data_IF_265762780716
#
_entry.id   IF_265762780716
#
_cell.length_a   1.000
_cell.length_b   1.000
_cell.length_c   1.000
_cell.angle_alpha   90.00
_cell.angle_beta   90.00
_cell.angle_gamma   90.00
#
_symmetry.space_group_name_H-M   'P 1'
#
loop_
_entity.id
_entity.type
_entity.pdbx_description
1 polymer ?
#
# COMPACT_ATOMS: atom_id res chain seq x y z
N UNK A 1 -19.40 21.03 -5.90
CA UNK A 1 -18.92 21.01 -4.68
C UNK A 1 -18.53 19.91 -4.40
N UNK A 2 -17.24 19.25 -3.89
CA UNK A 2 -17.10 18.59 -3.48
C UNK A 2 -17.75 17.18 -3.13
N UNK A 3 -17.49 15.90 -3.88
CA UNK A 3 -18.85 15.25 -3.31
C UNK A 3 -17.93 14.09 -1.71
N UNK A 4 -18.92 13.93 -1.28
CA UNK A 4 -17.96 12.83 -0.46
C UNK A 4 -18.01 11.83 -0.82
N UNK A 5 -17.14 10.63 -0.71
CA UNK A 5 -16.50 9.56 -1.09
C UNK A 5 -16.08 8.66 -0.34
N UNK A 6 -16.41 7.61 -0.37
CA UNK A 6 -16.37 6.19 0.92
C UNK A 6 -15.61 5.34 0.12
N UNK A 7 -15.24 4.37 1.18
CA UNK A 7 -14.69 2.81 0.91
C UNK A 7 -15.50 2.41 1.93
N UNK A 8 -16.39 1.31 0.37
CA UNK A 8 -17.93 0.79 1.31
C UNK A 8 -17.32 -1.04 1.06
N UNK A 9 -16.34 -1.44 0.12
CA UNK A 9 -15.84 -2.88 0.67
C UNK A 9 -14.74 -3.16 0.47
N UNK A 10 -13.95 -3.60 0.93
CA UNK A 10 -12.44 -4.18 0.95
C UNK A 10 -12.51 -6.01 0.84
N UNK A 11 -11.50 -6.32 -0.09
CA UNK A 11 -11.17 -7.69 -0.07
C UNK A 11 -9.80 -7.87 -0.66
N UNK A 12 -9.04 -8.76 -0.19
CA UNK A 12 -7.66 -9.41 -0.71
C UNK A 12 -7.76 -10.87 -0.76
N UNK A 13 -6.67 -11.22 -1.27
CA UNK A 13 -6.48 -13.08 -1.50
C UNK A 13 -5.67 -12.84 -0.16
N UNK A 14 -5.10 -13.93 0.50
CA UNK A 14 -4.21 -14.31 1.58
C UNK A 14 -2.55 -14.61 0.53
N UNK A 15 -2.19 -13.43 1.04
CA UNK A 15 -0.61 -12.76 0.64
C UNK A 15 0.25 -14.88 0.29
N UNK A 16 1.07 -15.16 -0.52
CA UNK A 16 1.95 -16.01 -0.51
C UNK A 16 3.24 -15.51 -1.00
N UNK A 17 4.38 -16.59 -0.70
CA UNK A 17 5.67 -16.47 -1.12
C UNK A 17 5.71 -16.78 -2.65
N UNK A 18 5.06 -17.66 -3.16
CA UNK A 18 5.15 -17.74 -4.48
C UNK A 18 3.56 -18.15 -5.30
N UNK A 19 2.90 -17.67 -5.98
CA UNK A 19 1.75 -18.25 -6.88
C UNK A 19 1.84 -18.97 -7.88
N UNK A 20 2.15 -20.46 -7.79
CA UNK A 20 2.90 -20.98 -8.79
C UNK A 20 1.39 -21.97 -9.66
N UNK A 21 0.27 -21.50 -9.54
CA UNK A 21 -0.46 -22.22 -10.11
C UNK A 21 -1.09 -21.53 -10.96
N UNK A 22 -1.82 -20.00 -10.11
CA UNK A 22 -2.86 -19.15 -10.61
C UNK A 22 -2.25 -18.13 -11.73
N UNK A 23 -2.66 -17.90 -12.63
CA UNK A 23 -2.52 -16.59 -13.36
C UNK A 23 -2.49 -15.41 -12.80
N UNK A 24 -2.27 -14.48 -13.58
CA UNK A 24 -3.08 -12.66 -12.71
C UNK A 24 -4.40 -12.94 -12.72
N UNK A 25 -5.33 -13.06 -13.60
CA UNK A 25 -6.77 -13.12 -13.90
C UNK A 25 -7.05 -14.12 -12.90
N UNK A 26 -6.60 -15.37 -12.77
CA UNK A 26 -7.46 -16.36 -11.84
C UNK A 26 -7.23 -15.75 -10.06
N UNK A 27 -6.18 -15.15 -9.71
CA UNK A 27 -5.55 -14.38 -8.86
C UNK A 27 -6.80 -13.35 -8.08
N UNK A 28 -7.22 -12.30 -9.45
CA UNK A 28 -7.95 -11.24 -8.98
C UNK A 28 -9.46 -11.91 -9.01
N UNK A 29 -9.70 -12.97 -9.77
CA UNK A 29 -11.36 -12.71 -10.07
C UNK A 29 -12.33 -13.32 -8.41
N UNK A 30 -11.28 -14.12 -7.63
CA UNK A 30 -11.89 -14.41 -6.62
C UNK A 30 -12.23 -12.95 -5.35
N UNK A 31 -11.09 -12.58 -5.88
CA UNK A 31 -10.78 -10.95 -4.89
C UNK A 31 -12.22 -9.98 -5.33
N UNK A 32 -12.36 -9.48 -6.72
CA UNK A 32 -13.41 -9.03 -7.60
C UNK A 32 -14.97 -9.96 -7.08
N UNK A 33 -14.46 -11.10 -7.08
CA UNK A 33 -16.32 -11.65 -6.47
C UNK A 33 -16.18 -11.09 -5.23
N UNK A 34 -15.46 -11.72 -4.38
CA UNK A 34 -15.77 -10.95 -2.54
C UNK A 34 -16.26 -9.58 -2.35
N UNK A 35 -15.37 -8.55 -3.04
CA UNK A 35 -15.56 -7.39 -3.27
C UNK A 35 -17.07 -6.57 -3.26
N UNK A 36 -17.82 -7.32 -4.60
CA UNK A 36 -18.65 -6.72 -5.17
C UNK A 36 -19.74 -7.76 -4.23
N UNK A 37 -19.49 -8.88 -3.88
CA UNK A 37 -20.78 -9.56 -2.69
C UNK A 37 -20.48 -9.01 -1.44
N UNK A 38 -19.28 -8.32 -0.58
CA UNK A 38 -19.50 -7.05 -0.07
C UNK A 38 -20.17 -6.28 -0.30
N UNK A 39 -19.96 -5.61 -1.17
CA UNK A 39 -20.59 -3.83 -1.30
C UNK A 39 -21.82 -4.46 -1.87
N UNK A 40 -22.81 -5.50 -2.10
CA UNK A 40 -23.83 -5.94 -2.48
C UNK A 40 -24.12 -5.77 -4.16
N UNK A 41 -23.45 -5.33 -4.67
CA UNK A 41 -23.17 -5.23 -6.15
C UNK A 41 -22.90 -5.83 -7.19
N UNK A 42 -24.07 -5.68 -7.97
CA UNK A 42 -23.72 -6.77 -9.76
C UNK A 42 -23.30 -5.91 -10.36
N UNK A 43 -22.78 -6.36 -11.17
CA UNK A 43 -21.49 -5.52 -12.24
C UNK A 43 -22.39 -4.97 -13.20
N UNK A 44 -23.13 -4.67 -13.34
CA UNK A 44 -23.62 -3.51 -14.36
C UNK A 44 -24.17 -1.96 -13.02
N UNK A 45 -24.23 -2.28 -11.57
CA UNK A 45 -23.76 -1.14 -10.83
C UNK A 45 -22.60 -0.43 -10.73
N UNK A 46 -21.57 -1.05 -11.42
CA UNK A 46 -20.07 -0.43 -11.09
C UNK A 46 -19.83 0.14 -12.39
N UNK A 47 -20.06 1.64 -12.08
CA UNK A 47 -20.13 2.74 -13.11
C UNK A 47 -18.55 2.82 -13.97
N UNK A 48 -17.58 2.70 -12.42
CA UNK A 48 -15.97 3.23 -13.33
C UNK A 48 -14.97 1.97 -12.63
N UNK A 49 -14.17 1.41 -13.80
CA UNK A 49 -13.30 0.64 -13.27
C UNK A 49 -12.06 1.03 -13.00
N UNK A 50 -10.92 1.14 -12.03
CA UNK A 50 -9.08 1.28 -12.35
C UNK A 50 -8.54 0.43 -11.54
N UNK A 51 -7.94 0.05 -12.78
CA UNK A 51 -6.27 -1.14 -12.33
C UNK A 51 -5.02 -0.55 -11.75
N UNK A 52 -4.07 -1.11 -11.06
CA UNK A 52 -2.93 -0.36 -10.59
C UNK A 52 -2.04 -2.30 -10.67
N UNK A 53 -1.09 -1.73 -12.10
CA UNK A 53 -0.39 -2.88 -11.84
C UNK A 53 1.06 -2.53 -12.64
N UNK A 54 2.24 -3.31 -12.92
CA UNK A 54 3.33 -2.73 -13.68
C UNK A 54 3.46 -3.88 -14.74
N UNK A 55 3.46 -3.30 -15.84
CA UNK A 55 4.33 -4.25 -17.36
C UNK A 55 5.60 -4.90 -17.13
N UNK A 56 6.51 -4.13 -16.57
CA UNK A 56 7.94 -4.80 -15.78
C UNK A 56 7.79 -5.78 -15.21
N UNK A 57 6.77 -6.00 -14.46
CA UNK A 57 6.51 -6.84 -13.48
C UNK A 57 5.91 -8.62 -14.28
N UNK A 58 4.80 -7.94 -14.62
CA UNK A 58 4.09 -8.41 -15.66
C UNK A 58 5.24 -9.26 -17.08
N UNK A 59 6.23 -8.44 -17.26
CA UNK A 59 7.02 -8.86 -18.62
C UNK A 59 6.16 -8.89 -19.95
N UNK A 60 5.46 -8.21 -20.02
CA UNK A 60 4.54 -7.86 -21.22
C UNK A 60 3.97 -6.43 -21.28
N UNK A 61 3.98 -5.41 -22.17
CA UNK A 61 3.55 -3.95 -22.55
C UNK A 61 1.89 -4.41 -22.57
N UNK A 62 1.20 -3.64 -21.43
CA UNK A 62 0.02 -3.24 -21.53
C UNK A 62 -1.00 -4.98 -20.69
N UNK A 63 -0.02 -5.30 -19.76
CA UNK A 63 -0.29 -6.51 -18.77
C UNK A 63 -1.82 -6.63 -18.02
N UNK A 64 -2.02 -5.34 -18.22
CA UNK A 64 -3.82 -4.55 -17.42
C UNK A 64 -4.62 -5.29 -18.52
N UNK A 65 -4.56 -5.25 -19.74
CA UNK A 65 -5.60 -6.04 -20.60
C UNK A 65 -6.41 -7.20 -20.40
N UNK A 66 -5.17 -8.41 -20.02
CA UNK A 66 -5.33 -9.90 -19.52
C UNK A 66 -6.55 -9.91 -18.34
N UNK A 67 -6.51 -8.77 -17.48
CA UNK A 67 -7.27 -8.61 -16.33
C UNK A 67 -8.31 -8.28 -16.52
N UNK A 68 -8.97 -6.93 -18.06
CA UNK A 68 -10.06 -6.72 -18.00
C UNK A 68 -11.34 -8.01 -18.19
N UNK A 69 -10.98 -8.99 -18.40
CA UNK A 69 -11.74 -10.42 -18.77
C UNK A 69 -12.78 -10.38 -17.08
N UNK A 70 -11.52 -10.76 -16.33
CA UNK A 70 -11.73 -10.76 -14.98
C UNK A 70 -12.68 -9.86 -14.43
N UNK A 71 -12.90 -8.73 -14.41
CA UNK A 71 -13.97 -7.62 -14.42
C UNK A 71 -14.89 -8.20 -14.72
N UNK A 72 -14.93 -8.08 -16.07
CA UNK A 72 -16.20 -8.79 -16.83
C UNK A 72 -16.55 -7.00 -17.63
N UNK A 73 -16.42 -6.69 -18.63
CA UNK A 73 -16.50 -5.18 -19.22
C UNK A 73 -17.96 -4.91 -19.85
N UNK A 74 -18.94 -6.22 -19.65
CA UNK A 74 -20.25 -6.03 -19.91
C UNK A 74 -21.30 -5.77 -19.24
N UNK A 75 -22.15 -5.09 -19.26
CA UNK A 75 -22.18 -4.15 -20.26
C UNK A 75 -20.84 -3.11 -20.21
N UNK A 76 -20.60 -2.38 -21.77
CA UNK A 76 -19.38 -1.35 -21.50
C UNK A 76 -19.37 -0.49 -20.34
N UNK A 77 -18.20 -0.33 -19.64
CA UNK A 77 -18.07 0.25 -18.61
C UNK A 77 -16.77 1.26 -18.77
N UNK A 78 -16.85 2.86 -17.91
CA UNK A 78 -15.73 3.22 -18.73
C UNK A 78 -14.72 3.02 -17.59
N UNK A 79 -13.26 2.37 -17.87
CA UNK A 79 -12.27 1.93 -17.40
C UNK A 79 -11.28 2.66 -17.59
N UNK A 80 -10.07 3.10 -16.53
CA UNK A 80 -8.78 3.43 -16.57
C UNK A 80 -7.73 2.10 -16.00
N UNK A 81 -6.81 2.50 -15.93
CA UNK A 81 -5.59 2.18 -15.54
C UNK A 81 -4.38 2.47 -15.44
N UNK A 82 -3.75 2.65 -13.96
CA UNK A 82 -2.77 3.28 -13.50
C UNK A 82 -1.16 2.05 -13.11
N UNK A 83 -0.33 2.29 -14.25
CA UNK A 83 0.93 1.68 -14.20
C UNK A 83 1.91 2.55 -12.91
N UNK A 84 1.33 1.70 -11.02
CA UNK A 84 1.48 2.11 -10.28
C UNK A 84 0.95 0.99 -9.55
N UNK A 85 0.97 1.26 -8.26
CA UNK A 85 0.16 1.24 -6.95
C UNK A 85 -1.10 0.87 -7.14
N UNK A 86 -2.06 0.05 -6.78
CA UNK A 86 -3.44 0.14 -6.55
C UNK A 86 -3.80 1.32 -5.75
N UNK A 87 -3.40 2.00 -5.05
CA UNK A 87 -3.76 2.80 -4.33
C UNK A 87 -3.77 4.54 -4.95
N UNK A 88 -2.58 4.16 -5.52
CA UNK A 88 -2.57 5.43 -7.38
C UNK A 88 -3.83 5.53 -8.26
N UNK A 89 -4.16 4.35 -8.06
CA UNK A 89 -5.83 3.55 -9.03
C UNK A 89 -6.88 4.33 -8.35
N UNK A 90 -7.03 4.15 -7.17
CA UNK A 90 -8.08 4.22 -5.65
C UNK A 90 -7.97 6.16 -6.33
N UNK A 91 -6.34 6.89 -6.13
CA UNK A 91 -6.63 8.11 -6.27
C UNK A 91 -7.20 8.11 -7.53
N UNK A 92 -7.21 7.93 -8.34
CA UNK A 92 -7.56 8.15 -9.99
C UNK A 92 -9.29 8.08 -9.78
N UNK A 93 -9.54 7.04 -9.50
CA UNK A 93 -11.46 6.87 -8.73
C UNK A 93 -11.80 7.73 -8.36
N UNK A 94 -11.35 8.20 -6.98
CA UNK A 94 -11.37 9.13 -6.43
C UNK A 94 -11.37 10.41 -7.03
N UNK A 95 -10.62 10.95 -8.00
CA UNK A 95 -10.53 12.27 -8.37
C UNK A 95 -12.27 11.93 -9.96
N UNK A 96 -12.07 10.88 -10.42
CA UNK A 96 -13.13 10.36 -11.24
C UNK A 96 -14.30 10.25 -10.72
N UNK A 97 -14.66 9.73 -9.78
CA UNK A 97 -16.16 10.18 -8.80
C UNK A 97 -16.21 11.69 -8.21
N UNK A 98 -15.43 12.69 -8.35
CA UNK A 98 -15.50 13.70 -8.01
C UNK A 98 -16.67 14.53 -9.18
N UNK A 99 -16.14 14.38 -10.63
CA UNK A 99 -17.10 14.64 -11.62
C UNK A 99 -18.30 15.13 -11.45
N UNK A 100 -19.34 13.83 -10.54
CA UNK A 100 -20.13 13.61 -10.42
C UNK A 100 -21.61 12.89 -11.47
N UNK A 101 -20.48 12.54 -12.59
CA UNK A 101 -21.59 11.17 -13.59
C UNK A 101 -21.45 9.83 -13.04
N UNK A 102 -20.96 9.78 -12.05
CA UNK A 102 -20.94 8.22 -12.04
C UNK A 102 -20.83 7.81 -9.82
N UNK A 103 -21.48 7.04 -9.63
CA UNK A 103 -21.47 6.79 -7.92
C UNK A 103 -21.10 5.61 -7.67
N UNK A 104 -20.55 4.87 -8.25
CA UNK A 104 -19.84 3.89 -8.10
C UNK A 104 -18.59 3.80 -8.38
N UNK A 105 -17.39 2.95 -7.96
CA UNK A 105 -15.96 2.57 -8.51
C UNK A 105 -14.95 1.41 -8.10
N UNK A 106 -15.26 0.37 -8.80
CA UNK A 106 -14.21 -0.74 -8.61
C UNK A 106 -12.61 -0.60 -8.65
N UNK A 107 -12.07 -0.80 -7.30
CA UNK A 107 -10.40 -0.26 -7.55
C UNK A 107 -9.88 -1.52 -7.39
N UNK A 108 -9.16 -2.30 -8.53
CA UNK A 108 -8.49 -3.75 -7.92
C UNK A 108 -6.69 -3.40 -8.13
N UNK A 109 -6.13 -4.51 -7.81
CA UNK A 109 -4.59 -4.44 -7.96
C UNK A 109 -4.00 -6.23 -7.94
N UNK A 110 -3.02 -6.13 -8.45
CA UNK A 110 -2.58 -7.22 -8.73
C UNK A 110 -0.89 -7.12 -8.56
N UNK A 111 -0.08 -8.52 -7.90
CA UNK A 111 1.43 -8.69 -7.77
C UNK A 111 1.72 -9.68 -7.99
N UNK A 112 2.17 -10.29 -9.35
CA UNK A 112 2.97 -11.38 -9.29
C UNK A 112 4.45 -11.61 -9.44
N UNK A 113 5.26 -11.34 -7.85
CA UNK A 113 6.72 -10.96 -7.91
C UNK A 113 7.37 -12.10 -7.92
N UNK A 114 6.78 -13.04 -7.23
CA UNK A 114 8.23 -14.07 -7.55
C UNK A 114 8.46 -15.34 -8.81
N UNK A 115 7.64 -14.93 -9.95
CA UNK A 115 8.28 -15.58 -11.43
C UNK A 115 9.31 -15.24 -11.62
N UNK A 116 9.40 -13.97 -11.49
CA UNK A 116 10.46 -13.28 -12.37
C UNK A 116 11.78 -12.53 -11.14
N UNK A 117 13.11 -12.49 -12.09
CA UNK A 117 13.70 -11.70 -11.16
C UNK A 117 13.81 -10.28 -10.49
N UNK A 118 12.87 -10.18 -9.50
CA UNK A 118 12.24 -8.86 -9.07
C UNK A 118 13.45 -7.85 -8.78
N UNK A 119 14.59 -8.31 -8.41
CA UNK A 119 15.78 -7.52 -8.44
C UNK A 119 16.13 -6.26 -9.35
N UNK A 120 16.13 -7.07 -10.81
CA UNK A 120 16.43 -6.66 -11.85
C UNK A 120 15.43 -5.73 -12.39
N UNK A 121 14.32 -6.55 -12.03
CA UNK A 121 12.80 -5.49 -12.27
C UNK A 121 12.84 -4.03 -11.63
N UNK A 122 13.12 -4.13 -10.24
CA UNK A 122 12.91 -3.11 -9.41
C UNK A 122 14.68 -1.83 -10.25
N UNK A 123 15.94 -2.46 -10.45
CA UNK A 123 16.76 -2.03 -10.52
C UNK A 123 16.68 -1.18 -12.09
N UNK A 124 15.75 -2.05 -13.24
CA UNK A 124 15.59 -1.44 -14.26
C UNK A 124 14.08 -0.02 -14.47
N UNK A 125 13.73 0.04 -12.91
CA UNK A 125 12.91 1.34 -12.84
C UNK A 125 13.33 2.05 -12.18
N UNK A 126 14.66 1.97 -11.81
CA UNK A 126 15.73 3.48 -11.19
C UNK A 126 15.77 4.24 -12.52
N UNK A 127 16.25 5.75 -11.37
CA UNK A 127 16.65 6.46 -12.70
C UNK A 127 17.65 6.38 -13.63
N UNK A 128 17.77 6.49 -14.98
CA UNK A 128 18.49 6.01 -15.71
C UNK A 128 19.83 6.43 -15.85
N UNK A 129 19.88 7.69 -15.27
CA UNK A 129 21.16 8.94 -15.08
C UNK A 129 22.16 8.62 -14.16
N UNK A 130 21.34 8.66 -12.65
CA UNK A 130 22.36 8.63 -11.46
C UNK A 130 22.44 7.29 -10.83
N UNK A 131 21.18 6.78 -10.77
CA UNK A 131 21.29 5.56 -10.19
C UNK A 131 21.14 4.18 -10.84
N UNK A 132 20.16 4.19 -11.82
CA UNK A 132 20.62 2.73 -12.77
C UNK A 132 21.73 2.41 -13.20
N UNK A 133 22.43 3.14 -13.68
CA UNK A 133 24.27 2.92 -13.73
C UNK A 133 24.41 1.87 -12.60
N UNK A 134 24.68 2.34 -11.58
CA UNK A 134 25.22 1.60 -10.49
C UNK A 134 24.88 0.68 -10.37
N UNK A 135 23.63 -0.30 -10.76
CA UNK A 135 23.23 -1.54 -10.30
C UNK A 135 22.29 -1.61 -9.41
N UNK A 136 22.29 -0.69 -8.29
CA UNK A 136 22.18 -1.42 -6.72
C UNK A 136 20.34 -2.62 -6.64
N UNK A 137 20.57 -2.97 -5.40
CA UNK A 137 19.33 -3.61 -5.37
C UNK A 137 18.03 -2.85 -4.33
N UNK A 138 17.20 -3.40 -4.34
CA UNK A 138 16.09 -2.15 -2.96
C UNK A 138 17.06 -2.17 -1.72
N UNK A 139 17.64 -3.40 -1.54
CA UNK A 139 18.34 -3.63 0.10
C UNK A 139 19.01 -2.03 -0.07
N UNK A 140 19.89 -2.49 -0.64
CA UNK A 140 21.18 -1.56 -0.67
C UNK A 140 21.07 0.00 -0.29
N UNK A 141 19.93 -0.33 -1.24
CA UNK A 141 19.09 1.39 -1.45
C UNK A 141 18.64 1.86 0.14
N UNK A 142 17.50 1.15 0.55
CA UNK A 142 17.03 0.75 2.09
C UNK A 142 18.23 0.93 3.33
N UNK A 143 19.27 0.39 3.14
CA UNK A 143 20.53 0.60 3.88
C UNK A 143 21.16 1.60 3.96
N UNK A 144 21.38 1.96 2.86
CA UNK A 144 21.88 3.70 2.69
C UNK A 144 20.81 4.55 3.39
N UNK A 145 19.40 4.27 3.36
CA UNK A 145 18.76 5.08 4.37
C UNK A 145 18.64 4.76 5.88
N UNK A 146 18.67 3.40 5.73
CA UNK A 146 19.02 3.22 7.01
C UNK A 146 20.48 3.75 7.89
N UNK A 147 21.42 4.13 7.13
CA UNK A 147 22.89 4.21 7.96
C UNK A 147 22.71 6.17 8.01
N UNK A 148 22.09 6.39 6.72
CA UNK A 148 22.19 7.81 7.27
C UNK A 148 20.94 8.14 8.22
N UNK A 149 19.68 7.99 8.77
CA UNK A 149 19.55 7.52 9.93
C UNK A 149 20.08 7.41 10.72
N UNK A 150 20.95 6.45 11.27
CA UNK A 150 21.87 6.33 12.69
C UNK A 150 22.63 7.32 12.63
N UNK A 151 23.77 7.65 11.81
CA UNK A 151 24.94 8.96 11.45
C UNK A 151 24.37 10.37 11.66
N UNK A 152 23.07 9.97 11.07
CA UNK A 152 22.11 11.63 12.00
C UNK A 152 21.63 11.25 13.57
N UNK A 153 21.74 10.26 14.57
CA UNK A 153 21.14 10.11 15.49
C UNK A 153 19.88 10.02 16.14
N UNK A 154 18.71 9.47 14.81
CA UNK A 154 17.54 9.73 14.43
C UNK A 154 16.82 8.25 14.76
N UNK A 155 17.79 7.23 15.12
CA UNK A 155 17.54 6.22 15.27
C UNK A 155 18.60 5.15 15.69
N UNK A 156 18.13 4.25 16.50
CA UNK A 156 19.26 3.14 16.40
C UNK A 156 18.70 1.54 15.85
N UNK A 157 19.62 0.88 16.02
CA UNK A 157 19.56 -0.71 15.62
C UNK A 157 18.72 -1.24 16.57
N UNK A 158 18.11 -0.73 17.98
CA UNK A 158 17.15 -1.19 18.09
C UNK A 158 15.76 -1.20 17.85
N UNK A 159 15.62 0.38 17.16
CA UNK A 159 14.50 1.02 16.95
C UNK A 159 13.96 0.15 16.03
N UNK A 160 14.72 -0.60 14.78
CA UNK A 160 14.60 -1.22 13.43
C UNK A 160 14.37 -2.67 14.68
N UNK A 161 14.35 -3.23 14.81
CA UNK A 161 14.06 -4.59 15.50
C UNK A 161 12.86 -4.28 16.33
N UNK A 162 12.58 -3.14 16.74
CA UNK A 162 11.79 -3.19 17.41
C UNK A 162 9.75 -3.34 16.83
N UNK A 163 10.55 -2.37 15.42
CA UNK A 163 9.85 -2.37 13.91
C UNK A 163 9.61 -3.65 13.68
N UNK A 164 10.13 -3.80 13.14
CA UNK A 164 10.54 -5.65 12.68
C UNK A 164 9.50 -6.64 13.62
N UNK A 165 10.01 -6.52 14.70
CA UNK A 165 9.10 -7.72 15.91
C UNK A 165 7.74 -7.28 16.23
N UNK A 166 7.26 -6.27 15.97
CA UNK A 166 6.01 -5.75 16.19
C UNK A 166 5.23 -5.66 15.05
N UNK A 167 5.55 -5.49 14.21
CA UNK A 167 5.12 -6.07 13.05
C UNK A 167 4.62 -7.34 12.19
N UNK A 168 5.84 -8.17 12.86
CA UNK A 168 5.56 -9.80 12.33
C UNK A 168 4.49 -10.45 13.82
N UNK A 169 4.89 -9.62 14.76
CA UNK A 169 3.63 -10.20 15.99
C UNK A 169 2.48 -9.70 15.54
N UNK A 170 2.13 -8.74 15.62
CA UNK A 170 0.58 -8.01 14.59
C UNK A 170 0.06 -8.72 13.77
N UNK A 171 1.09 -9.00 12.61
CA UNK A 171 0.72 -10.07 11.23
C UNK A 171 -0.25 -11.42 11.68
N UNK A 172 0.17 -11.69 13.26
CA UNK A 172 -0.32 -13.78 14.01
C UNK A 172 -1.75 -13.21 13.69
N UNK A 173 -2.28 -12.62 14.02
CA UNK A 173 -3.66 -12.11 13.93
C UNK A 173 -4.73 -11.74 12.21
N UNK A 174 -3.57 -11.76 11.68
CA UNK A 174 -3.99 -11.42 10.32
C UNK A 174 -3.99 -12.84 9.31
N UNK A 175 -5.07 -13.54 8.99
CA UNK A 175 -5.03 -14.62 8.21
C UNK A 175 -4.49 -14.18 6.84
N UNK A 176 -4.03 -12.76 6.10
CA UNK A 176 -4.02 -12.61 4.87
C UNK A 176 -2.34 -12.32 5.25
N UNK A 177 -2.09 -12.30 6.21
CA UNK A 177 -0.19 -12.31 6.37
C UNK A 177 0.35 -13.62 5.76
N UNK A 178 1.78 -12.64 5.04
CA UNK A 178 2.63 -14.27 4.55
C UNK A 178 3.62 -14.97 5.64
N UNK A 179 4.08 -13.63 6.26
CA UNK A 179 5.12 -13.50 7.07
C UNK A 179 4.54 -13.56 8.90
N UNK A 180 4.27 -14.32 9.61
CA UNK A 180 4.09 -14.25 11.42
C UNK A 180 4.73 -14.73 11.98
N UNK A 181 5.21 -14.35 13.60
CA UNK A 181 5.92 -15.29 14.71
C UNK A 181 6.39 -13.43 15.45
N UNK A 182 6.47 -14.65 16.26
CA UNK A 182 6.66 -13.57 18.07
C UNK A 182 8.51 -13.92 17.99
N UNK A 183 9.44 -13.40 18.09
CA UNK A 183 10.58 -13.01 18.17
C UNK A 183 10.87 -11.97 19.01
N UNK A 184 12.21 -12.23 19.86
CA UNK A 184 12.09 -11.19 20.36
C UNK A 184 13.23 -9.93 20.45
N UNK A 185 13.27 -8.87 20.28
CA UNK A 185 14.22 -7.90 19.49
C UNK A 185 15.47 -8.46 19.44
N UNK A 186 16.18 -8.90 20.55
CA UNK A 186 17.05 -9.45 21.54
C UNK A 186 17.89 -10.54 20.07
N UNK A 187 16.97 -11.34 19.84
CA UNK A 187 16.91 -12.20 18.62
C UNK A 187 17.45 -11.75 17.13
N UNK A 188 16.12 -11.05 17.27
CA UNK A 188 16.46 -9.97 15.72
C UNK A 188 18.15 -9.42 15.65
N UNK A 189 18.67 -8.38 16.68
CA UNK A 189 19.58 -8.22 16.88
C UNK A 189 20.47 -8.83 16.57
N UNK A 190 20.59 -9.95 17.51
CA UNK A 190 21.88 -10.87 17.04
C UNK A 190 21.46 -11.95 15.68
N UNK A 191 20.97 -11.60 14.55
CA UNK A 191 20.93 -11.64 13.27
C UNK A 191 22.25 -10.92 12.42
N UNK A 192 23.17 -11.70 11.96
CA UNK A 192 23.94 -11.24 10.89
C UNK A 192 23.23 -9.91 10.11
N UNK A 193 24.14 -8.83 9.60
CA UNK A 193 23.23 -8.03 8.75
C UNK A 193 23.49 -8.63 7.07
N UNK A 194 22.80 -8.81 6.31
CA UNK A 194 21.71 -8.91 5.17
C UNK A 194 22.77 -7.68 3.91
N UNK A 195 22.65 -6.97 4.25
CA UNK A 195 23.49 -5.97 4.02
C UNK A 195 23.46 -4.49 5.15
N UNK A 196 24.34 -4.00 5.64
CA UNK A 196 24.98 -3.46 6.85
C UNK A 196 24.39 -2.40 6.65
N UNK A 197 23.02 -1.75 7.44
CA UNK A 197 23.35 -2.32 8.83
C UNK A 197 21.82 -3.06 9.04
N UNK A 198 21.01 -3.59 7.75
CA UNK A 198 19.86 -4.11 7.90
C UNK A 198 20.38 -5.52 8.08
N UNK A 199 19.21 -5.78 8.50
CA UNK A 199 19.13 -7.60 8.85
C UNK A 199 17.97 -8.26 7.96
N UNK A 200 17.35 -9.46 7.72
CA UNK A 200 16.79 -10.03 6.72
C UNK A 200 15.60 -9.56 7.61
N UNK A 201 15.13 -9.75 9.51
CA UNK A 201 14.07 -9.28 10.04
C UNK A 201 13.32 -7.68 9.46
N UNK A 202 14.72 -6.87 8.87
CA UNK A 202 14.41 -5.57 8.67
C UNK A 202 13.69 -5.51 7.43
N UNK A 203 13.48 -6.62 6.30
CA UNK A 203 13.25 -6.69 4.65
C UNK A 203 12.30 -7.32 4.55
N UNK A 204 10.94 -6.52 3.52
CA UNK A 204 9.82 -7.34 3.12
C UNK A 204 10.64 -8.29 2.19
N UNK A 205 9.61 -9.56 3.03
CA UNK A 205 9.31 -10.37 1.33
C UNK A 205 8.55 -10.39 0.37
N UNK A 206 9.20 -10.98 -0.58
CA UNK A 206 8.54 -11.23 -1.61
C UNK A 206 7.37 -12.36 -1.59
N UNK A 207 6.88 -11.71 -2.34
CA UNK A 207 5.24 -11.83 -2.15
C UNK A 207 4.52 -11.53 -2.97
N UNK A 208 3.36 -12.63 -3.88
CA UNK A 208 2.27 -12.43 -4.58
C UNK A 208 1.18 -12.07 -4.25
N UNK A 209 -0.04 -11.41 -4.46
CA UNK A 209 -0.89 -10.91 -4.11
C UNK A 209 -1.69 -10.22 -4.77
N UNK A 210 -3.18 -10.05 -4.34
CA UNK A 210 -4.58 -9.24 -4.98
C UNK A 210 -5.49 -8.66 -4.08
N UNK A 211 -5.35 -7.55 -4.59
CA UNK A 211 -6.17 -6.91 -3.54
C UNK A 211 -7.56 -5.59 -4.74
N UNK A 212 -8.65 -5.57 -3.57
CA UNK A 212 -9.72 -4.73 -4.18
C UNK A 212 -10.45 -3.77 -3.39
N UNK A 213 -10.81 -3.11 -4.09
CA UNK A 213 -11.75 -1.83 -2.99
C UNK A 213 -13.05 -1.47 -3.94
N UNK A 214 -14.31 -0.97 -3.21
CA UNK A 214 -15.44 -0.55 -3.66
C UNK A 214 -15.75 0.84 -3.63
N UNK A 215 -15.67 1.87 -4.15
CA UNK A 215 -15.41 3.17 -4.04
C UNK A 215 -17.12 3.87 -4.10
N UNK A 216 -17.84 4.41 -3.16
CA UNK A 216 -19.21 4.69 -3.47
C UNK A 216 -19.09 6.37 -2.91
N UNK A 217 -20.25 7.38 -3.55
CA UNK A 217 -20.28 8.73 -3.26
C UNK A 217 -21.44 8.74 -2.99
N UNK A 218 -21.40 10.01 -1.83
CA UNK A 218 -22.50 10.59 -1.61
C UNK A 218 -23.75 9.40 -0.39
N UNK A 219 -25.13 9.43 -1.08
CA UNK A 219 -26.05 8.77 -0.41
C UNK A 219 -25.95 7.23 -1.03
N UNK A 220 -25.27 7.04 -2.04
CA UNK A 220 -25.00 5.88 -2.50
C UNK A 220 -23.85 5.04 -1.46
N UNK A 221 -23.04 5.51 -1.19
CA UNK A 221 -21.77 4.87 -0.14
C UNK A 221 -22.59 4.37 1.49
N UNK A 222 -24.07 5.40 1.52
CA UNK A 222 -24.83 4.72 2.76
C UNK A 222 -25.83 3.83 2.28
N UNK A 223 -26.29 3.73 1.49
CA UNK A 223 -27.04 2.61 0.94
C UNK A 223 -26.28 1.04 0.63
N UNK A 224 -24.90 1.05 0.69
CA UNK A 224 -24.41 0.22 0.71
C UNK A 224 -23.46 -0.35 1.66
N UNK A 225 -23.25 0.67 2.60
CA UNK A 225 -22.46 0.41 3.31
C UNK A 225 -23.06 0.65 4.96
N UNK A 226 -23.43 -0.10 6.22
CA UNK A 226 -24.05 0.77 6.92
C UNK A 226 -22.87 1.81 8.02
N UNK A 227 -21.36 1.25 7.91
CA UNK A 227 -20.48 2.55 8.63
C UNK A 227 -19.36 2.33 7.01
N UNK A 228 -19.80 3.25 5.81
CA UNK A 228 -18.71 3.69 5.48
C UNK A 228 -17.39 4.18 5.71
N UNK A 229 -16.60 3.87 5.17
CA UNK A 229 -15.45 4.18 5.77
C UNK A 229 -14.80 5.62 4.62
N UNK A 230 -15.09 6.89 5.35
CA UNK A 230 -15.03 8.16 3.97
C UNK A 230 -13.82 8.53 3.84
N UNK A 231 -13.25 9.28 2.74
CA UNK A 231 -12.54 9.40 2.22
C UNK A 231 -11.97 11.03 2.64
N UNK A 232 -11.64 11.53 3.49
CA UNK A 232 -11.76 12.98 4.35
C UNK A 232 -10.25 13.63 3.67
N UNK A 233 -9.81 13.14 3.62
CA UNK A 233 -8.20 13.89 2.33
C UNK A 233 -7.66 12.48 1.86
N UNK A 234 -7.01 12.70 0.90
CA UNK A 234 -6.24 12.21 -0.07
C UNK A 234 -5.17 12.99 -0.97
N UNK A 235 -4.00 13.04 -1.15
CA UNK A 235 -2.96 13.44 -1.63
C UNK A 235 -1.85 12.63 -1.81
N UNK A 236 -1.07 12.90 -3.25
CA UNK A 236 0.43 12.12 -3.09
C UNK A 236 1.18 13.30 -3.89
N UNK A 237 2.23 12.74 -3.45
CA UNK A 237 3.67 13.95 -3.64
C UNK A 237 4.96 12.87 -4.16
N UNK A 238 5.53 13.42 -5.00
CA UNK A 238 7.14 12.49 -5.10
C UNK A 238 8.34 13.90 -4.89
N UNK A 239 9.48 13.02 -4.52
CA UNK A 239 10.98 13.55 -4.23
C UNK A 239 11.46 13.31 -5.66
N UNK A 240 12.80 14.12 -5.51
CA UNK A 240 14.01 13.97 -6.86
C UNK A 240 14.08 12.33 -6.71
N UNK A 241 14.59 11.98 -8.05
CA UNK A 241 14.99 10.36 -8.12
C UNK A 241 16.24 10.17 -7.16
N UNK A 242 17.16 11.11 -8.06
CA UNK A 242 18.38 11.33 -7.76
C UNK A 242 18.77 11.40 -6.16
N UNK A 243 19.66 10.42 -5.61
CA UNK A 243 19.37 10.37 -3.83
C UNK A 243 20.34 11.61 -3.08
N UNK A 244 21.34 11.92 -4.34
CA UNK A 244 22.10 12.90 -3.35
C UNK A 244 21.19 14.32 -2.89
N UNK A 245 20.23 14.46 -3.63
CA UNK A 245 19.52 15.87 -3.72
C UNK A 245 18.50 15.81 -2.72
N UNK A 246 18.11 14.26 -1.72
CA UNK A 246 17.05 14.36 -0.83
C UNK A 246 18.43 14.29 0.61
N UNK A 247 17.78 14.85 1.34
CA UNK A 247 17.75 14.09 3.09
C UNK A 247 17.08 13.00 3.01
N UNK A 248 17.60 11.95 3.16
CA UNK A 248 17.05 10.09 3.36
C UNK A 248 16.65 10.24 4.59
N UNK A 249 17.15 11.42 5.98
CA UNK A 249 16.46 10.75 7.08
C UNK A 249 15.18 11.17 6.96
N UNK A 250 14.21 11.82 6.06
CA UNK A 250 13.09 12.42 6.46
C UNK A 250 12.33 12.02 5.44
N UNK A 251 11.17 12.05 4.75
CA UNK A 251 10.02 12.21 3.75
C UNK A 251 9.46 13.35 3.92
N UNK A 252 9.81 14.58 3.13
CA UNK A 252 9.16 15.89 2.34
C UNK A 252 7.96 15.50 2.09
N UNK A 253 8.10 15.01 1.34
CA UNK A 253 6.95 14.22 0.38
C UNK A 253 5.39 13.67 1.06
N UNK A 254 5.89 12.64 1.99
CA UNK A 254 5.01 11.73 3.15
C UNK A 254 4.32 13.58 3.48
N UNK A 255 5.49 14.12 4.43
CA UNK A 255 4.56 15.17 5.42
C UNK A 255 3.63 15.98 4.26
N UNK A 256 4.14 16.62 3.28
CA UNK A 256 3.53 17.30 2.55
C UNK A 256 2.30 16.86 1.93
N UNK A 257 1.89 15.58 1.50
CA UNK A 257 1.19 14.86 1.04
C UNK A 257 0.24 14.49 2.62
N UNK A 258 0.77 14.08 3.23
CA UNK A 258 0.02 13.76 5.22
C UNK A 258 -1.04 15.12 5.14
N UNK A 259 -0.09 16.52 5.19
CA UNK A 259 -0.79 17.74 5.49
C UNK A 259 -1.95 18.51 4.45
N UNK A 260 -1.89 18.01 3.41
CA UNK A 260 -3.13 18.10 2.12
C UNK A 260 -4.01 17.14 2.16
N UNK A 261 -3.81 15.97 2.75
CA UNK A 261 -5.01 15.25 3.11
C UNK A 261 -5.84 15.35 4.21
N UNK A 262 -5.04 16.25 5.16
CA UNK A 262 -5.68 16.56 6.88
C UNK A 262 -5.32 15.47 7.90
N UNK A 263 -4.03 14.82 7.49
CA UNK A 263 -3.57 14.04 8.96
C UNK A 263 -3.05 14.92 9.41
N UNK A 264 -3.87 15.10 10.32
CA UNK A 264 -3.78 16.21 11.96
C UNK A 264 -4.35 15.60 12.90
N UNK A 265 -3.90 15.57 14.27
CA UNK A 265 -4.52 14.77 15.03
C UNK A 265 -4.31 13.76 15.51
N UNK A 266 -5.05 13.27 16.48
CA UNK A 266 -5.24 11.65 16.64
C UNK A 266 -5.69 10.87 15.74
N UNK A 267 -5.11 9.55 15.69
CA UNK A 267 -5.55 8.28 14.80
C UNK A 267 -5.64 6.94 15.82
N UNK A 268 -6.64 6.06 15.45
CA UNK A 268 -7.24 5.21 16.33
C UNK A 268 -5.95 3.56 15.62
N UNK A 269 -5.70 4.29 14.08
CA UNK A 269 -4.70 2.96 13.40
C UNK A 269 -4.56 4.17 11.93
N UNK A 270 -3.22 3.46 12.21
CA UNK A 270 -2.10 3.93 10.97
C UNK A 270 -1.55 2.59 10.04
N UNK A 271 -2.48 3.06 8.73
CA UNK A 271 -1.37 1.68 8.17
C UNK A 271 -0.48 2.12 7.03
N UNK A 272 1.32 2.25 7.54
CA UNK A 272 1.89 2.56 6.58
C UNK A 272 2.58 1.49 5.92
N UNK A 273 2.89 1.56 4.23
CA UNK A 273 3.82 0.99 3.91
C UNK A 273 5.51 1.35 3.78
N UNK A 274 5.72 0.43 4.74
CA UNK A 274 7.28 0.31 5.29
C UNK A 274 7.95 -0.63 4.67
N UNK A 275 8.42 -1.04 3.60
CA UNK A 275 8.81 -1.84 2.69
C UNK A 275 9.84 -2.41 4.29
N UNK A 276 10.83 -1.29 4.25
CA UNK A 276 11.80 -2.08 5.24
C UNK A 276 11.78 -1.06 6.57
N UNK A 277 12.44 -1.68 8.19
CA UNK A 277 11.55 -1.16 9.27
C UNK A 277 12.45 0.29 9.68
N UNK A 278 13.64 0.76 8.58
CA UNK A 278 13.87 2.15 9.13
C UNK A 278 13.02 3.21 8.69
N UNK A 279 11.53 2.46 7.64
CA UNK A 279 11.03 3.57 6.45
C UNK A 279 9.80 3.81 7.70
N UNK A 280 9.65 2.79 8.70
CA UNK A 280 8.41 3.05 9.32
C UNK A 280 8.73 4.51 10.42
N UNK A 281 10.06 4.24 10.83
CA UNK A 281 10.43 5.77 11.79
C UNK A 281 10.46 6.92 10.95
N UNK A 282 10.86 7.08 9.82
CA UNK A 282 10.61 8.26 9.01
C UNK A 282 9.05 8.43 8.23
N UNK A 283 8.02 7.74 8.49
CA UNK A 283 7.15 7.93 7.91
C UNK A 283 6.08 8.21 9.26
N UNK A 284 6.47 7.74 10.54
CA UNK A 284 5.63 8.22 11.49
C UNK A 284 6.29 9.67 12.33
N UNK A 285 7.48 10.05 12.11
CA UNK A 285 8.11 11.34 12.37
C UNK A 285 7.23 12.30 11.07
N UNK A 286 6.93 12.06 9.60
CA UNK A 286 6.55 12.60 8.99
C UNK A 286 4.99 12.68 8.86
N UNK A 287 4.50 12.04 9.55
CA UNK A 287 2.99 11.88 9.64
C UNK A 287 2.55 12.39 11.38
N UNK A 288 3.48 12.67 12.05
CA UNK A 288 3.20 13.57 12.97
C UNK A 288 2.62 11.71 14.46
N UNK A 289 3.01 10.65 13.86
CA UNK A 289 2.08 9.35 14.41
C UNK A 289 3.04 9.54 16.06
N UNK A 290 1.77 10.30 17.56
CA UNK A 290 2.23 9.60 18.46
C UNK A 290 2.33 8.25 18.80
N UNK A 291 2.61 8.19 20.20
CA UNK A 291 2.61 6.37 20.50
C UNK A 291 1.48 5.81 20.89
N UNK A 292 0.31 6.82 20.99
CA UNK A 292 -0.62 6.10 21.30
C UNK A 292 -1.70 5.35 19.64
N UNK A 293 -0.85 5.69 18.88
CA UNK A 293 -1.48 5.28 17.22
C UNK A 293 -1.07 3.40 16.93
N UNK A 294 -2.46 3.50 16.79
CA UNK A 294 -1.93 1.29 16.47
C UNK A 294 -1.50 1.23 15.17
N UNK A 295 -0.03 1.45 14.68
CA UNK A 295 1.08 1.14 13.17
C UNK A 295 1.05 -0.36 12.85
N UNK A 296 0.28 0.10 12.13
CA UNK A 296 0.62 -1.47 11.15
C UNK A 296 0.38 -2.75 11.98
N UNK A 297 -1.38 -2.86 12.79
CA UNK A 297 -2.17 -3.52 13.17
C UNK A 297 -2.18 -4.70 11.82
N UNK A 298 -2.42 -4.15 10.92
CA UNK A 298 -2.44 -5.83 9.91
C UNK A 298 -0.64 -6.50 9.98
N UNK A 299 0.15 -6.18 9.78
CA UNK A 299 1.72 -6.29 9.93
C UNK A 299 2.54 -5.63 9.04
N UNK A 300 1.62 -5.03 8.20
CA UNK A 300 2.43 -3.76 7.31
C UNK A 300 3.09 -4.88 6.17
N UNK A 301 4.27 -3.89 5.45
CA UNK A 301 4.56 -4.46 4.57
C UNK A 301 5.59 -5.32 4.75
N UNK A 302 6.14 -5.22 5.73
CA UNK A 302 7.03 -6.27 6.51
C UNK A 302 6.26 -7.84 6.68
N UNK A 303 4.98 -7.77 7.00
CA UNK A 303 4.64 -9.09 7.02
C UNK A 303 3.76 -9.52 5.42
N UNK A 304 3.70 -9.19 4.67
CA UNK A 304 3.61 -9.22 3.58
C UNK A 304 3.65 -8.01 2.59
N UNK A 305 4.27 -8.00 1.05
CA UNK A 305 4.62 -6.98 0.47
C UNK A 305 4.38 -7.26 -1.27
N UNK A 306 3.20 -7.57 -1.67
CA UNK A 306 3.21 -7.71 -3.01
C UNK A 306 3.39 -6.29 -3.49
N UNK A 307 4.11 -6.62 -4.76
CA UNK A 307 4.51 -5.25 -5.49
C UNK A 307 3.55 -5.15 -6.19
N UNK A 308 2.80 -3.57 -6.01
CA UNK A 308 1.33 -2.84 -6.84
C UNK A 308 0.30 -3.13 -6.14
N UNK A 309 0.15 -3.43 -4.76
CA UNK A 309 -0.94 -3.85 -4.22
C UNK A 309 -0.42 -3.79 -2.21
N UNK A 310 0.37 -3.36 -2.38
CA UNK A 310 0.46 -3.71 -0.90
C UNK A 310 0.12 -1.80 -0.07
N UNK A 311 0.16 -1.10 -1.21
CA UNK A 311 -0.62 0.07 -1.03
C UNK A 311 -2.13 0.14 -0.66
N UNK A 312 -2.81 -0.14 -1.84
CA UNK A 312 -4.10 -0.26 -1.79
C UNK A 312 -4.48 -0.92 -0.51
N UNK A 313 -3.66 -2.22 -0.30
CA UNK A 313 -3.92 -2.84 1.07
C UNK A 313 -3.82 -2.18 2.22
N UNK A 314 -3.19 -1.36 2.57
CA UNK A 314 -2.87 -0.27 3.17
C UNK A 314 -4.00 0.51 3.85
N UNK A 315 -5.16 1.24 2.65
CA UNK A 315 -5.98 2.08 2.60
C UNK A 315 -7.32 0.94 3.00
N UNK A 316 -7.46 -0.01 2.15
CA UNK A 316 -8.40 -1.30 2.47
C UNK A 316 -8.33 -1.82 4.01
N UNK A 317 -6.85 -1.85 4.61
CA UNK A 317 -7.05 -2.63 6.14
C UNK A 317 -7.57 -1.55 6.90
N UNK A 318 -7.33 0.25 6.72
CA UNK A 318 -7.59 1.04 7.54
C UNK A 318 -9.23 1.11 7.41
N UNK A 319 -9.95 0.68 6.41
CA UNK A 319 -11.25 0.67 5.64
C UNK A 319 -12.10 -0.21 6.36
N UNK A 320 -11.45 -1.27 6.66
CA UNK A 320 -12.05 -2.31 7.07
C UNK A 320 -12.19 -2.32 8.73
N UNK A 321 -11.30 -1.60 9.43
CA UNK A 321 -11.69 -1.15 10.33
C UNK A 321 -12.53 -0.15 10.97
N UNK A 322 -12.54 0.90 10.30
CA UNK A 322 -13.86 1.72 10.12
C UNK A 322 -15.36 1.01 9.75
N UNK A 323 -15.26 -0.29 9.03
CA UNK A 323 -16.92 -0.86 8.53
C UNK A 323 -17.10 -1.34 9.63
N UNK A 324 -15.75 -2.38 10.07
CA UNK A 324 -16.05 -3.28 11.34
C UNK A 324 -16.45 -2.72 12.59
N UNK A 325 -16.46 -1.36 12.92
CA UNK A 325 -16.41 -0.34 13.71
C UNK A 325 -15.06 -0.37 15.06
N UNK A 326 -14.05 -1.41 14.79
CA UNK A 326 -13.20 -1.02 15.91
C UNK A 326 -12.27 -0.55 15.36
N UNK A 327 -12.70 1.02 14.66
CA UNK A 327 -11.53 2.48 14.54
C UNK A 327 -12.61 3.34 13.83
N UNK A 328 -12.42 4.95 14.43
CA UNK A 328 -13.39 5.68 13.69
C UNK A 328 -12.69 6.32 12.90
N UNK A 329 -11.33 6.70 13.40
CA UNK A 329 -10.61 7.78 12.10
C UNK A 329 -8.80 6.90 11.58
N UNK A 330 -8.48 6.62 10.99
CA UNK A 330 -7.11 6.21 10.53
C UNK A 330 -6.28 7.01 9.18
N UNK A 331 -5.47 6.58 9.43
CA UNK A 331 -4.69 6.80 8.05
C UNK A 331 -3.53 5.93 7.62
N UNK A 332 -3.88 5.78 6.32
CA UNK A 332 -2.93 4.83 5.15
C UNK A 332 -1.90 5.50 4.47
N UNK A 333 -1.04 4.81 4.45
CA UNK A 333 0.21 5.40 3.01
C UNK A 333 0.59 4.47 2.73
N UNK A 334 1.04 5.14 1.35
CA UNK A 334 1.36 4.08 0.37
C UNK A 334 2.74 4.52 -0.31
N UNK A 335 3.27 3.72 -0.77
CA UNK A 335 4.87 4.52 -1.03
C UNK A 335 5.42 3.75 -2.68
N UNK A 336 5.99 4.39 -3.79
CA UNK A 336 6.30 3.38 -4.77
C UNK A 336 8.11 4.20 -5.24
N UNK A 337 8.99 3.89 -5.68
CA UNK A 337 10.06 4.17 -6.09
C UNK A 337 11.47 3.58 -5.01
N UNK A 338 12.78 4.57 -4.45
CA UNK A 338 13.62 3.91 -3.86
C UNK A 338 13.43 4.94 -2.48
N UNK A 339 13.89 4.35 -1.65
CA UNK A 339 14.07 5.63 -0.22
C UNK A 339 12.49 6.23 0.17
N UNK A 340 11.52 5.62 -0.36
CA UNK A 340 10.32 6.49 -0.07
C UNK A 340 10.23 7.49 -1.14
N UNK A 341 10.28 7.69 -2.46
CA UNK A 341 10.00 8.73 -3.45
C UNK A 341 9.15 8.99 -3.45
N UNK A 342 8.12 8.05 -3.79
CA UNK A 342 6.50 8.55 -4.12
C UNK A 342 6.01 8.43 -2.88
N UNK A 343 5.00 9.12 -2.52
CA UNK A 343 4.13 8.86 -0.91
C UNK A 343 2.54 9.36 -1.35
N UNK A 344 1.74 8.35 -1.26
CA UNK A 344 0.41 9.10 -0.90
C UNK A 344 -0.55 8.96 0.29
N UNK A 345 -0.54 9.75 0.75
CA UNK A 345 -1.85 9.59 2.48
C UNK A 345 -2.78 9.82 2.02
N UNK A 346 -3.65 8.87 2.69
CA UNK A 346 -5.41 8.59 2.67
C UNK A 346 -5.51 9.20 3.76
N UNK A 347 -6.62 9.73 4.31
CA UNK A 347 -7.89 9.56 5.89
C UNK A 347 -8.70 9.45 5.75
N UNK A 348 -9.21 8.20 6.44
CA UNK A 348 -10.61 8.01 6.31
C UNK A 348 -11.08 7.68 7.79
N UNK A 349 -12.16 7.94 7.98
CA UNK A 349 -13.16 8.60 8.68
C UNK A 349 -14.40 7.84 8.70
N UNK A 350 -15.07 7.20 9.78
CA UNK A 350 -16.46 6.79 10.13
C UNK A 350 -17.55 7.67 10.08
N UNK A 351 -18.58 7.74 10.16
CA UNK A 351 -19.88 8.48 10.67
C UNK A 351 -19.44 8.40 12.11
N UNK A 352 -19.43 9.81 12.72
CA UNK A 352 -19.58 9.96 13.96
C UNK A 352 -21.31 9.71 14.68
#
# INVERSE_FOLDING_TARGET
MVRDIAVVAFAQMPNVRAETVLNEVEMLMPVIQDVRQRAGLDQQQIGFTCSGSTDYLSGQAFSFVSTLDGVGPWPPIQESHVEMDGAWALYEAWVKLQLGDLDTALVYCYGKSAPGPLHEVLSRQLDPYHVAPLWPDAISLAALQARALLDAGKAGEADFAEVAARSRRNAMSNPNAQLAWDRSEADLLAEEPLVDPLRKSDCPPITDGASAVVLAADDRARELCERPAWIRGIDHRIEPMALGLRDLTVSASTRTAGQKAGATGTFDVAELHAPFSPQELILREALGLGDHANVNPSGGALAANPVMVAGLTRIGEVAQRIIDGTASRGVAHATSGPCLQQNLVTVLEGDS
#
